data_IF_793924471656
#
_entry.id   IF_793924471656
#
_cell.length_a   1.000
_cell.length_b   1.000
_cell.length_c   1.000
_cell.angle_alpha   90.00
_cell.angle_beta   90.00
_cell.angle_gamma   90.00
#
_symmetry.space_group_name_H-M   'P 1'
#
loop_
_entity.id
_entity.type
_entity.pdbx_description
1 polymer ?
#
# COMPACT_ATOMS: atom_id res chain seq x y z
N UNK A 1 1.87 -16.64 8.89
CA UNK A 1 2.64 -15.12 9.11
C UNK A 1 3.67 -14.91 7.72
N UNK A 2 2.39 -14.19 6.49
CA UNK A 2 3.41 -13.84 5.50
C UNK A 2 4.50 -13.02 5.69
N UNK A 3 5.63 -13.04 5.88
CA UNK A 3 6.86 -12.04 5.65
C UNK A 3 6.37 -11.23 6.74
N UNK A 4 6.88 -10.63 7.73
CA UNK A 4 7.04 -9.10 8.43
C UNK A 4 8.36 -8.53 7.87
N UNK A 5 7.56 -7.38 7.03
CA UNK A 5 8.14 -6.52 6.37
C UNK A 5 9.14 -5.53 7.31
N UNK A 6 10.59 -4.93 7.05
CA UNK A 6 10.69 -4.23 7.94
C UNK A 6 9.86 -2.63 7.29
N UNK A 7 9.80 -2.04 8.56
CA UNK A 7 9.23 -0.10 8.65
C UNK A 7 9.67 0.32 9.23
N UNK A 8 10.02 1.53 8.78
CA UNK A 8 10.54 2.89 9.18
C UNK A 8 9.35 4.00 9.07
N UNK A 9 9.94 5.10 10.10
CA UNK A 9 9.37 6.24 10.12
C UNK A 9 9.68 7.27 8.85
N UNK A 10 8.48 7.25 7.59
CA UNK A 10 8.48 8.06 6.71
C UNK A 10 7.29 9.24 6.11
N UNK A 11 7.74 10.38 5.71
CA UNK A 11 6.20 11.04 5.60
C UNK A 11 5.56 10.59 4.72
N UNK A 12 4.09 10.99 5.34
CA UNK A 12 2.81 10.50 4.53
C UNK A 12 2.62 10.11 2.57
N UNK A 13 3.22 11.13 2.81
CA UNK A 13 3.82 11.72 1.14
C UNK A 13 4.73 10.52 0.21
N UNK A 14 5.66 10.00 1.19
CA UNK A 14 7.04 9.19 0.39
C UNK A 14 5.48 7.69 0.49
N UNK A 15 5.40 7.41 1.76
CA UNK A 15 4.52 6.06 1.50
C UNK A 15 3.18 5.89 0.96
N UNK A 16 2.40 6.80 0.22
CA UNK A 16 1.61 7.46 -0.75
C UNK A 16 2.05 6.97 -2.38
N UNK A 17 3.15 8.02 -1.95
CA UNK A 17 3.90 7.52 -3.32
C UNK A 17 4.35 6.42 -3.87
N UNK A 18 5.39 5.48 -2.61
CA UNK A 18 5.34 3.84 -3.19
C UNK A 18 4.50 3.38 -3.19
N UNK A 19 3.25 3.32 -2.30
CA UNK A 19 1.82 2.47 -2.26
C UNK A 19 1.39 2.33 -3.96
N UNK A 20 1.19 3.70 -4.20
CA UNK A 20 0.79 3.94 -5.86
C UNK A 20 1.84 3.49 -6.68
N UNK A 21 2.69 3.29 -6.43
CA UNK A 21 3.70 2.94 -7.74
C UNK A 21 3.59 1.51 -7.42
N UNK A 22 3.57 1.08 -6.21
CA UNK A 22 3.26 -0.74 -6.45
C UNK A 22 2.02 -1.14 -6.62
N UNK A 23 1.00 -0.73 -6.20
CA UNK A 23 -0.11 -1.16 -5.95
C UNK A 23 -1.30 -0.25 -6.93
N UNK A 24 -0.75 0.34 -7.57
CA UNK A 24 -1.79 1.09 -8.73
C UNK A 24 -2.09 2.42 -7.72
N UNK A 25 -3.50 2.32 -8.09
CA UNK A 25 -4.45 3.33 -7.96
C UNK A 25 -5.36 3.38 -6.29
N UNK A 26 -4.21 3.21 -5.50
CA UNK A 26 -4.70 3.28 -4.01
C UNK A 26 -3.80 4.49 -3.34
N UNK A 27 -4.60 4.94 -2.41
CA UNK A 27 -4.37 6.21 -1.58
C UNK A 27 -3.88 5.00 0.16
N UNK A 28 -3.38 6.07 0.84
CA UNK A 28 -3.26 5.79 2.63
C UNK A 28 -3.76 7.08 2.96
N UNK A 29 -4.56 6.35 4.13
CA UNK A 29 -5.38 8.05 4.94
C UNK A 29 -4.95 7.64 6.24
N UNK A 30 -4.17 8.93 6.39
CA UNK A 30 -3.54 8.71 8.33
C UNK A 30 -4.87 9.03 9.19
N UNK A 31 -4.76 8.52 10.40
CA UNK A 31 -6.22 8.71 10.84
C UNK A 31 -5.97 9.90 11.92
N UNK A 32 -4.89 11.03 11.60
CA UNK A 32 -5.09 12.37 12.28
C UNK A 32 -3.79 13.25 11.27
N UNK A 33 -4.43 14.35 11.02
CA UNK A 33 -3.03 15.50 10.48
C UNK A 33 -1.57 14.78 10.70
N UNK A 34 -1.03 13.63 11.31
CA UNK A 34 -0.03 13.20 10.81
C UNK A 34 0.68 13.22 9.47
N UNK A 35 2.10 13.83 10.05
CA UNK A 35 2.53 14.18 8.45
C UNK A 35 3.76 13.24 8.61
N UNK A 36 3.58 11.60 9.47
CA UNK A 36 4.64 11.19 9.29
C UNK A 36 3.45 9.75 9.49
N UNK A 37 4.11 8.38 8.94
CA UNK A 37 3.83 6.99 9.16
C UNK A 37 4.55 5.91 9.19
N UNK A 38 4.66 5.13 10.46
CA UNK A 38 5.48 3.96 10.27
C UNK A 38 5.42 2.53 8.96
N UNK A 39 5.60 2.96 8.20
CA UNK A 39 5.35 1.76 6.95
C UNK A 39 6.32 1.39 6.27
N UNK A 40 6.23 0.50 4.85
CA UNK A 40 6.79 -0.04 4.23
C UNK A 40 6.61 -0.59 2.99
N UNK A 41 6.34 -0.33 1.64
CA UNK A 41 5.77 -1.30 0.37
C UNK A 41 6.89 -1.59 -0.37
N UNK A 42 6.77 -3.38 -0.25
CA UNK A 42 7.92 -4.17 -0.98
C UNK A 42 7.70 -5.02 -2.07
N UNK A 43 7.99 -5.34 -2.54
CA UNK A 43 7.01 -6.23 -4.29
C UNK A 43 8.41 -7.47 -3.96
N UNK A 44 7.22 -8.72 -4.11
CA UNK A 44 8.23 -9.83 -4.42
C UNK A 44 7.54 -10.43 -5.45
N UNK A 45 8.37 -11.28 -6.62
CA UNK A 45 7.68 -11.91 -7.36
C UNK A 45 8.13 -13.32 -6.94
N UNK A 46 6.76 -14.09 -7.29
CA UNK A 46 7.14 -15.76 -6.43
C UNK A 46 6.20 -16.40 -7.71
N UNK A 47 6.37 -17.66 -7.91
CA UNK A 47 5.47 -18.57 -8.08
C UNK A 47 4.65 -17.59 -9.83
N UNK A 48 5.06 -16.86 -10.68
CA UNK A 48 4.53 -15.75 -11.42
C UNK A 48 3.05 -15.08 -10.84
N UNK A 49 3.03 -15.21 -9.69
CA UNK A 49 2.84 -13.81 -8.83
C UNK A 49 3.67 -12.76 -8.12
N UNK A 50 3.15 -11.42 -8.62
CA UNK A 50 3.51 -10.21 -7.66
C UNK A 50 2.91 -10.00 -6.58
N UNK A 51 3.85 -10.18 -5.24
CA UNK A 51 3.00 -10.02 -4.44
C UNK A 51 3.52 -8.39 -3.63
N UNK A 52 3.08 -7.56 -2.86
CA UNK A 52 2.48 -6.32 -2.85
C UNK A 52 2.73 -6.91 -1.29
N UNK A 53 3.56 -6.51 -0.87
CA UNK A 53 3.81 -6.50 1.25
C UNK A 53 4.37 -4.95 1.34
N UNK A 54 2.92 -4.45 2.15
CA UNK A 54 2.31 -3.62 2.94
C UNK A 54 2.21 -3.33 4.44
N UNK A 55 3.97 -3.13 4.87
CA UNK A 55 3.40 -2.43 6.23
C UNK A 55 3.12 -1.59 6.77
N UNK A 56 2.17 -0.83 7.36
CA UNK A 56 1.68 0.52 8.01
C UNK A 56 0.77 0.59 8.97
N UNK A 57 0.90 1.48 9.71
CA UNK A 57 -0.03 2.55 10.71
C UNK A 57 -1.05 3.03 10.25
N UNK A 58 -0.69 3.67 8.89
CA UNK A 58 -1.66 4.29 8.45
C UNK A 58 -3.62 4.33 8.95
N UNK A 59 -4.31 4.75 9.26
CA UNK A 59 -5.80 4.24 9.08
C UNK A 59 -6.89 3.30 8.66
N UNK A 60 -6.46 3.76 7.02
CA UNK A 60 -7.22 3.05 6.09
C UNK A 60 -5.91 3.32 4.87
N UNK A 61 -6.33 2.07 4.13
CA UNK A 61 -5.28 2.10 3.03
C UNK A 61 -7.23 2.09 1.63
N UNK A 62 -7.21 2.70 0.88
CA UNK A 62 -8.23 3.50 0.47
C UNK A 62 -8.17 3.60 -1.33
N UNK A 63 -9.26 3.02 -1.86
CA UNK A 63 -9.73 3.09 -3.53
C UNK A 63 -11.03 3.62 -3.62
N UNK A 64 -10.61 5.30 -4.20
CA UNK A 64 -12.09 5.39 -3.96
C UNK A 64 -12.58 5.05 -5.53
N UNK A 65 -13.68 5.77 -5.49
CA UNK A 65 -14.38 5.47 -7.09
C UNK A 65 -13.98 6.55 -8.51
N UNK A 66 -13.19 7.37 -8.01
CA UNK A 66 -11.72 8.09 -8.55
C UNK A 66 -10.94 7.54 -8.80
N UNK A 67 -10.18 7.18 -8.03
CA UNK A 67 -9.44 5.73 -8.20
C UNK A 67 -9.54 4.74 -9.12
N UNK A 68 -10.66 4.48 -8.97
CA UNK A 68 -11.31 3.18 -10.12
C UNK A 68 -11.20 4.16 -11.51
N UNK A 69 -11.75 4.72 -11.45
CA UNK A 69 -11.67 5.64 -12.92
C UNK A 69 -10.61 5.76 -13.74
N UNK A 70 -9.40 6.20 -12.91
CA UNK A 70 -8.12 6.44 -13.32
C UNK A 70 -7.74 5.18 -13.78
N UNK A 71 -7.78 3.51 -12.93
CA UNK A 71 -7.21 2.78 -13.20
C UNK A 71 -7.05 1.98 -14.34
N UNK A 72 -5.73 1.32 -14.82
CA UNK A 72 -6.16 1.06 -16.56
C UNK A 72 -6.86 -0.28 -16.30
N UNK A 73 -6.83 -0.85 -15.36
CA UNK A 73 -7.65 -2.21 -15.53
C UNK A 73 -6.09 -3.41 -15.55
N UNK A 74 -5.35 -3.26 -15.80
CA UNK A 74 -4.07 -4.09 -15.77
C UNK A 74 -3.98 -5.36 -14.71
N UNK A 75 -4.68 -4.91 -13.49
CA UNK A 75 -4.30 -5.82 -12.15
C UNK A 75 -5.27 -6.19 -11.29
N UNK A 76 -5.29 -7.45 -10.96
CA UNK A 76 -6.21 -7.85 -10.12
C UNK A 76 -5.77 -8.06 -8.70
N UNK A 77 -5.99 -7.66 -8.00
CA UNK A 77 -5.47 -7.89 -6.60
C UNK A 77 -6.41 -8.95 -5.59
N UNK A 78 -5.94 -9.42 -5.03
CA UNK A 78 -6.21 -10.63 -3.96
C UNK A 78 -5.67 -9.74 -2.67
N UNK A 79 -6.58 -9.24 -1.48
CA UNK A 79 -5.99 -8.62 -0.73
C UNK A 79 -6.46 -9.53 0.72
N UNK A 80 -4.87 -9.51 1.23
CA UNK A 80 -5.16 -10.23 2.80
C UNK A 80 -4.84 -9.29 3.63
N UNK A 81 -5.35 -9.23 5.18
CA UNK A 81 -4.88 -8.33 6.31
C UNK A 81 -4.59 -9.55 7.13
N UNK A 82 -3.06 -9.14 8.05
CA UNK A 82 -3.28 -9.97 9.02
C UNK A 82 -3.88 -8.71 10.06
N UNK A 83 -4.15 -9.86 11.03
CA UNK A 83 -4.92 -8.86 12.45
C UNK A 83 -3.47 -8.47 13.76
#
# INVERSE_FOLDING_TARGET
MLTQVPSAKLPIEQFRSDLQRVCGQFDARPGDSRATTRGAVQIEGRAGLEMAHVATDVQQIVRTQQNIRRDGGENYFLIIQEE
#
